data_IF_177275706548
#
_entry.id   IF_177275706548
#
_cell.length_a   1.000
_cell.length_b   1.000
_cell.length_c   1.000
_cell.angle_alpha   90.00
_cell.angle_beta   90.00
_cell.angle_gamma   90.00
#
_symmetry.space_group_name_H-M   'P 1'
#
loop_
_entity.id
_entity.type
_entity.pdbx_description
1 polymer ?
#
# COMPACT_ATOMS: atom_id res chain seq x y z
N UNK A 1 4.72 -3.38 12.40
CA UNK A 1 4.61 -2.31 11.21
C UNK A 1 4.91 -3.04 9.50
N UNK A 2 4.29 -3.08 8.60
CA UNK A 2 4.59 -3.62 7.46
C UNK A 2 5.87 -3.63 7.29
N UNK A 3 6.35 -4.73 6.18
CA UNK A 3 7.69 -4.31 5.66
C UNK A 3 7.56 -4.85 3.94
N UNK A 4 8.25 -4.62 2.74
CA UNK A 4 8.49 -4.72 1.77
C UNK A 4 8.79 -6.53 2.01
N UNK A 5 7.62 -7.19 1.28
CA UNK A 5 8.73 -8.39 0.74
C UNK A 5 10.18 -8.30 0.39
N UNK A 6 11.21 -9.36 1.03
CA UNK A 6 12.35 -9.15 0.28
C UNK A 6 12.30 -9.30 -1.70
N UNK A 7 11.28 -9.92 -2.00
CA UNK A 7 11.27 -10.55 -3.36
C UNK A 7 10.94 -9.12 -4.26
N UNK A 8 10.18 -8.26 -3.36
CA UNK A 8 9.77 -7.09 -4.42
C UNK A 8 10.59 -5.91 -4.21
N UNK A 9 11.40 -6.14 -3.28
CA UNK A 9 12.78 -5.40 -2.90
C UNK A 9 14.00 -5.48 -3.82
N UNK A 10 14.04 -6.99 -3.88
CA UNK A 10 14.80 -7.32 -5.05
C UNK A 10 14.67 -7.20 -6.34
N UNK A 11 13.03 -7.60 -6.82
CA UNK A 11 12.77 -7.47 -8.31
C UNK A 11 13.09 -5.38 -8.49
N UNK A 12 12.69 -4.86 -7.83
CA UNK A 12 12.92 -3.65 -7.88
C UNK A 12 14.38 -2.93 -8.17
N UNK A 13 15.18 -3.49 -7.52
CA UNK A 13 16.63 -3.07 -7.61
C UNK A 13 17.25 -3.66 -8.96
N UNK A 14 16.87 -5.16 -9.20
CA UNK A 14 17.07 -5.63 -10.37
C UNK A 14 16.63 -5.00 -11.78
N UNK A 15 15.69 -4.17 -11.54
CA UNK A 15 15.02 -4.21 -12.77
C UNK A 15 14.67 -2.41 -12.72
N UNK A 16 15.60 -1.73 -12.32
CA UNK A 16 15.35 -0.19 -11.76
C UNK A 16 15.44 0.33 -13.20
N UNK A 17 16.50 0.60 -13.88
CA UNK A 17 16.53 1.00 -15.09
C UNK A 17 15.10 0.81 -16.14
N UNK A 18 14.85 -0.68 -16.42
CA UNK A 18 13.56 -0.99 -17.06
C UNK A 18 12.67 0.03 -16.62
N UNK A 19 12.17 -0.18 -14.98
CA UNK A 19 11.08 0.45 -14.55
C UNK A 19 11.07 1.97 -14.97
N UNK A 20 12.49 2.41 -14.39
CA UNK A 20 12.23 3.87 -14.83
C UNK A 20 12.36 4.29 -16.48
N UNK A 21 12.06 3.41 -17.39
CA UNK A 21 11.53 3.66 -18.60
C UNK A 21 9.93 3.41 -18.99
N UNK A 22 9.51 2.86 -17.44
CA UNK A 22 8.09 2.71 -17.74
C UNK A 22 7.24 3.37 -16.97
N UNK A 23 5.71 3.99 -17.78
CA UNK A 23 4.60 4.76 -16.87
C UNK A 23 4.70 3.48 -15.72
N UNK A 24 5.03 4.39 -14.31
CA UNK A 24 4.88 3.14 -12.85
C UNK A 24 3.62 3.91 -12.17
N UNK A 25 2.61 2.66 -11.31
CA UNK A 25 1.62 3.11 -10.24
C UNK A 25 1.44 2.37 -9.01
N UNK A 26 2.24 2.92 -7.86
CA UNK A 26 1.90 2.22 -6.74
C UNK A 26 0.93 2.73 -5.76
N UNK A 27 1.16 1.40 -5.34
CA UNK A 27 -0.56 1.65 -4.05
C UNK A 27 0.45 0.63 -2.84
N UNK A 28 -0.52 1.34 -1.93
CA UNK A 28 -0.38 0.10 -0.59
C UNK A 28 -1.82 -0.03 0.02
N UNK A 29 -1.68 -1.05 0.57
CA UNK A 29 -3.11 -1.41 1.54
C UNK A 29 -2.87 -1.66 2.58
N UNK A 30 -3.37 -0.94 3.23
CA UNK A 30 -2.95 -1.31 5.27
C UNK A 30 -4.19 -0.70 5.79
N UNK A 31 -3.56 -0.72 7.59
CA UNK A 31 -4.95 0.00 7.98
C UNK A 31 -4.58 0.70 9.14
N UNK A 32 -3.62 1.82 8.23
CA UNK A 32 -3.34 3.50 9.32
C UNK A 32 -3.12 4.47 7.77
N UNK A 33 -4.13 4.75 7.67
CA UNK A 33 -4.66 5.71 6.77
C UNK A 33 -3.82 7.23 6.52
N UNK A 34 -3.77 7.52 8.35
CA UNK A 34 -2.89 8.68 8.59
C UNK A 34 -1.61 9.05 8.24
N UNK A 35 -1.12 8.08 8.17
CA UNK A 35 0.39 7.87 7.24
C UNK A 35 0.72 7.28 5.83
N UNK A 36 -0.29 6.77 5.32
CA UNK A 36 -0.43 6.11 3.90
C UNK A 36 0.69 6.33 3.12
N UNK A 37 0.84 7.89 2.65
CA UNK A 37 2.00 8.86 1.46
C UNK A 37 3.29 8.47 2.29
N UNK A 38 3.37 8.49 3.55
CA UNK A 38 4.77 8.34 4.31
C UNK A 38 5.33 6.77 4.94
N UNK A 39 4.14 6.00 4.94
CA UNK A 39 4.77 5.08 4.33
C UNK A 39 4.78 4.08 2.91
N UNK A 40 4.69 4.86 1.95
CA UNK A 40 5.09 4.94 0.46
C UNK A 40 6.20 4.94 0.59
N UNK A 41 6.40 6.35 0.44
CA UNK A 41 8.02 7.01 0.85
C UNK A 41 9.20 6.05 1.48
N UNK A 42 8.75 5.13 2.22
CA UNK A 42 9.25 4.30 3.37
C UNK A 42 9.80 3.05 2.86
N UNK A 43 8.74 2.51 1.96
CA UNK A 43 8.37 1.31 1.59
C UNK A 43 9.30 1.39 0.52
N UNK A 44 8.98 2.37 -0.67
CA UNK A 44 9.89 2.13 -2.03
C UNK A 44 10.81 3.20 -2.11
N UNK A 45 11.78 2.90 -2.98
CA UNK A 45 13.23 3.72 -3.01
C UNK A 45 12.41 5.02 -4.05
N UNK A 46 12.94 6.11 -3.19
CA UNK A 46 12.48 7.46 -3.35
C UNK A 46 12.21 7.73 -5.10
N UNK A 47 13.58 7.60 -5.89
CA UNK A 47 13.49 7.88 -7.27
C UNK A 47 12.01 6.60 -8.12
N UNK A 48 12.02 5.78 -6.84
CA UNK A 48 10.65 5.33 -7.57
C UNK A 48 9.78 5.78 -7.26
N UNK A 49 9.22 6.33 -6.49
CA UNK A 49 8.12 7.16 -6.14
C UNK A 49 8.18 8.35 -7.01
N UNK A 50 9.34 8.50 -6.84
CA UNK A 50 8.99 10.28 -8.25
C UNK A 50 8.92 10.26 -9.04
N UNK A 51 9.24 8.94 -10.21
CA UNK A 51 9.14 8.28 -11.57
C UNK A 51 7.98 8.04 -11.44
N UNK A 52 7.24 7.54 -10.53
CA UNK A 52 5.40 7.01 -10.75
C UNK A 52 4.50 8.04 -10.64
N UNK A 53 3.20 8.07 -11.96
CA UNK A 53 2.55 8.96 -12.46
C UNK A 53 1.58 8.94 -11.57
N UNK A 54 1.00 7.58 -10.49
CA UNK A 54 0.19 7.70 -9.60
C UNK A 54 1.08 7.08 -8.14
N UNK A 55 0.26 7.90 -7.21
CA UNK A 55 0.79 6.98 -5.61
C UNK A 55 -0.29 7.08 -4.68
N UNK A 56 -0.85 5.78 -4.57
CA UNK A 56 -2.09 6.20 -3.25
C UNK A 56 -2.08 4.73 -1.84
N UNK A 57 -2.44 5.33 -1.20
CA UNK A 57 -2.96 4.62 0.19
C UNK A 57 -4.54 4.17 -0.59
N UNK A 58 -4.72 3.16 -0.57
CA UNK A 58 -6.08 2.64 -0.83
C UNK A 58 -6.79 1.83 0.29
N UNK A 59 -6.13 2.28 1.50
CA UNK A 59 -7.31 1.40 2.62
C UNK A 59 -6.49 -0.01 2.82
N UNK A 60 -7.67 -0.89 3.58
CA UNK A 60 -7.05 -2.58 4.02
C UNK A 60 -7.49 -2.92 4.64
N UNK A 61 -8.14 -4.38 4.79
CA UNK A 61 -8.70 -4.78 6.04
C UNK A 61 -7.96 -5.78 7.05
N UNK A 62 -8.47 -5.45 7.87
CA UNK A 62 -7.84 -6.16 9.29
C UNK A 62 -9.09 -7.63 9.26
N UNK A 63 -8.13 -9.26 8.71
CA UNK A 63 -8.55 -9.93 8.40
C UNK A 63 -8.79 -11.04 10.07
N UNK A 64 -9.47 -10.34 10.66
CA UNK A 64 -9.28 -11.03 12.40
C UNK A 64 -9.02 -12.62 12.48
N UNK A 65 -10.03 -13.59 11.42
CA UNK A 65 -10.07 -14.72 11.43
C UNK A 65 -9.04 -15.69 11.38
N UNK A 66 -8.08 -14.94 10.09
CA UNK A 66 -6.75 -15.59 9.47
C UNK A 66 -5.39 -15.12 10.49
N UNK A 67 -5.77 -14.26 11.34
CA UNK A 67 -4.38 -14.46 12.30
C UNK A 67 -4.47 -15.41 13.25
N UNK A 68 -3.06 -15.78 13.70
CA UNK A 68 -3.01 -16.48 14.55
C UNK A 68 -3.21 -16.54 16.40
N UNK A 69 -3.19 -17.12 17.14
CA UNK A 69 -3.72 -17.18 18.30
C UNK A 69 -2.91 -15.77 19.08
N UNK A 70 -1.87 -15.97 19.20
CA UNK A 70 -1.04 -15.07 19.50
C UNK A 70 -1.15 -13.71 18.88
N UNK A 71 -1.25 -13.01 17.85
CA UNK A 71 -1.78 -11.97 17.03
C UNK A 71 -3.39 -11.82 17.79
N UNK A 72 -3.96 -12.68 17.93
CA UNK A 72 -5.31 -12.40 18.36
C UNK A 72 -5.57 -11.63 19.98
N UNK A 73 -4.51 -11.64 20.59
CA UNK A 73 -4.50 -11.19 22.05
C UNK A 73 -3.51 -9.39 21.51
N UNK A 74 -2.79 -9.28 20.97
CA UNK A 74 -2.57 -8.04 20.97
C UNK A 74 -3.77 -7.46 20.04
N UNK A 75 -4.27 -7.72 18.98
CA UNK A 75 -5.45 -7.08 18.14
C UNK A 75 -6.76 -6.99 19.05
N UNK A 76 -6.75 -7.64 19.74
CA UNK A 76 -8.21 -7.70 20.84
C UNK A 76 -8.47 -6.34 21.51
N UNK A 77 -7.36 -5.56 21.70
CA UNK A 77 -7.01 -4.53 22.54
C UNK A 77 -7.25 -3.57 21.56
N UNK A 78 -7.37 -3.44 20.41
CA UNK A 78 -7.45 -2.54 19.29
C UNK A 78 -8.85 -2.14 18.88
N UNK A 79 -9.57 -3.39 18.85
CA UNK A 79 -11.02 -4.02 18.31
C UNK A 79 -11.97 -3.33 19.31
N UNK A 80 -11.35 -3.89 20.80
CA UNK A 80 -12.29 -2.94 21.76
C UNK A 80 -12.79 -1.94 21.78
N UNK A 81 -12.34 -0.96 20.49
CA UNK A 81 -12.73 0.14 20.46
C UNK A 81 -13.00 0.67 19.07
N UNK A 82 -12.72 -0.35 18.02
CA UNK A 82 -13.47 -0.42 16.20
C UNK A 82 -13.93 -1.75 15.89
N UNK A 83 -15.00 -1.84 15.61
CA UNK A 83 -15.75 -2.35 15.02
C UNK A 83 -15.18 -2.93 13.58
N UNK A 84 -15.33 -4.04 13.32
CA UNK A 84 -14.24 -4.27 12.15
C UNK A 84 -14.82 -3.62 10.85
N UNK A 85 -13.85 -2.93 10.68
CA UNK A 85 -13.93 -2.16 9.47
C UNK A 85 -13.00 -2.43 8.12
N UNK A 86 -13.77 -3.04 7.45
CA UNK A 86 -13.27 -2.89 5.80
C UNK A 86 -13.23 -1.59 5.53
N UNK A 87 -12.18 -1.10 5.71
CA UNK A 87 -11.93 0.76 5.00
C UNK A 87 -11.06 0.26 4.01
N UNK A 88 -11.53 -0.29 2.76
CA UNK A 88 -10.90 0.04 1.50
C UNK A 88 -11.43 1.77 1.44
N UNK A 89 -10.77 2.32 0.65
CA UNK A 89 -11.24 3.44 0.25
C UNK A 89 -11.58 3.48 -1.16
N UNK A 90 -12.67 3.06 -1.25
CA UNK A 90 -13.29 3.20 -2.48
C UNK A 90 -12.99 4.92 -3.59
N UNK A 91 -13.20 6.11 -2.97
CA UNK A 91 -12.96 7.15 -3.66
C UNK A 91 -11.47 6.98 -4.00
N UNK A 92 -10.13 6.55 -3.32
CA UNK A 92 -8.97 7.03 -3.39
C UNK A 92 -8.38 5.62 -4.44
N UNK A 93 -9.40 4.70 -4.68
CA UNK A 93 -9.36 3.75 -5.66
C UNK A 93 -9.87 4.26 -6.71
N UNK A 94 -11.19 4.76 -6.67
CA UNK A 94 -11.26 5.65 -8.53
C UNK A 94 -10.27 6.51 -8.58
N UNK A 95 -9.67 7.56 -7.73
CA UNK A 95 -9.15 8.25 -8.02
C UNK A 95 -7.51 7.75 -8.55
N UNK A 96 -7.58 7.05 -7.71
CA UNK A 96 -5.72 6.18 -8.15
C UNK A 96 -5.90 5.60 -9.71
N UNK A 97 -7.62 4.95 -10.29
CA UNK A 97 -7.49 4.27 -11.42
C UNK A 97 -8.03 5.61 -12.54
N UNK A 98 -7.90 6.72 -12.05
CA UNK A 98 -8.41 8.12 -12.86
C UNK A 98 -7.00 8.61 -13.36
N UNK A 99 -6.15 8.56 -12.66
CA UNK A 99 -4.52 9.10 -12.84
C UNK A 99 -4.06 8.48 -13.73
N UNK A 100 -4.19 6.60 -13.28
CA UNK A 100 -3.72 5.79 -14.42
C UNK A 100 -4.37 5.71 -15.82
N UNK A 101 -5.58 6.28 -15.66
CA UNK A 101 -6.04 6.17 -17.25
C UNK A 101 -6.11 7.27 -18.01
N UNK A 102 -5.59 8.44 -17.67
CA UNK A 102 -5.20 9.44 -17.93
C UNK A 102 -3.87 9.35 -19.00
N UNK A 103 -3.51 8.75 -18.96
CA UNK A 103 -2.02 8.29 -19.71
C UNK A 103 -2.19 7.20 -20.79
N UNK A 104 -2.95 6.12 -20.23
CA UNK A 104 -2.97 5.07 -21.62
C UNK A 104 -3.85 5.43 -23.04
N UNK A 105 -4.30 6.68 -22.87
CA UNK A 105 -4.97 7.19 -24.41
C UNK A 105 -3.52 7.46 -25.34
#
# INVERSE_FOLDING_TARGET
MGRMRKEIKNFIKKNKNTLMEKNLALFICGSNEKDGIKQINKVFPSEIVSHSIATSFLGGEFNLDKMGFYDKKISQSIIKGANREFNLDDVAIEEFIQEIGIIIK
#
